data_IF_987320951882
#
_entry.id   IF_987320951882
#
_cell.length_a   1.000
_cell.length_b   1.000
_cell.length_c   1.000
_cell.angle_alpha   90.00
_cell.angle_beta   90.00
_cell.angle_gamma   90.00
#
_symmetry.space_group_name_H-M   'P 1'
#
loop_
_entity.id
_entity.type
_entity.pdbx_description
1 polymer ?
#
# COMPACT_ATOMS: atom_id res chain seq x y z
N UNK A 1 -18.50 -30.21 0.77
CA UNK A 1 -18.25 -28.84 0.31
C UNK A 1 -17.29 -28.26 -0.73
N UNK A 2 -17.02 -27.78 -1.55
CA UNK A 2 -16.14 -26.98 -2.45
C UNK A 2 -15.40 -26.38 -1.78
N UNK A 3 -14.49 -26.52 -1.66
CA UNK A 3 -13.21 -25.53 -1.85
C UNK A 3 -13.05 -24.38 -2.46
N UNK A 4 -13.52 -23.27 -2.15
CA UNK A 4 -13.80 -21.83 -2.71
C UNK A 4 -11.89 -21.20 -2.98
N UNK A 5 -11.47 -21.37 -3.81
CA UNK A 5 -9.96 -20.86 -3.94
C UNK A 5 -10.29 -19.21 -3.82
N UNK A 6 -9.66 -18.55 -2.65
CA UNK A 6 -10.05 -17.24 -2.73
C UNK A 6 -8.83 -16.57 -3.11
N UNK A 7 -8.37 -15.64 -3.59
CA UNK A 7 -7.51 -14.60 -3.87
C UNK A 7 -7.51 -13.27 -4.00
N UNK A 8 -6.86 -12.36 -3.93
CA UNK A 8 -6.57 -10.98 -4.36
C UNK A 8 -6.56 -10.86 -5.95
N UNK A 9 -7.16 -9.74 -7.13
CA UNK A 9 -6.75 -9.73 -7.41
C UNK A 9 -5.42 -9.51 -8.80
N UNK A 10 -4.52 -9.01 -7.24
CA UNK A 10 -2.47 -9.19 -7.48
C UNK A 10 -2.34 -9.59 -5.95
N UNK A 11 -0.78 -10.36 -6.52
CA UNK A 11 -0.15 -10.59 -5.18
C UNK A 11 0.06 -8.95 -4.08
N UNK A 12 -0.63 -8.63 -2.95
CA UNK A 12 -0.18 -6.84 -2.41
C UNK A 12 1.18 -7.05 -1.58
N UNK A 13 1.53 -8.61 -1.06
CA UNK A 13 2.90 -8.32 -0.58
C UNK A 13 4.05 -8.11 -1.81
N UNK A 14 3.86 -8.53 -3.12
CA UNK A 14 5.08 -7.95 -3.97
C UNK A 14 4.78 -6.79 -4.37
N UNK A 15 3.22 -6.32 -4.75
CA UNK A 15 3.15 -4.82 -4.83
C UNK A 15 4.01 -4.24 -4.00
N UNK A 16 3.38 -4.27 -2.58
CA UNK A 16 4.52 -3.36 -1.37
C UNK A 16 5.72 -2.88 -1.38
N UNK A 17 6.59 -4.66 -1.66
CA UNK A 17 7.84 -4.50 -1.85
C UNK A 17 8.16 -3.78 -3.25
N UNK A 18 7.51 -3.79 -4.58
CA UNK A 18 7.96 -3.28 -5.62
C UNK A 18 7.79 -1.34 -5.65
N UNK A 19 6.92 -1.42 -4.61
CA UNK A 19 6.32 -0.31 -4.68
C UNK A 19 7.34 0.76 -3.61
N UNK A 20 7.69 0.47 -2.19
CA UNK A 20 8.97 0.98 -1.99
C UNK A 20 10.32 0.63 -1.88
N UNK A 21 10.57 -0.19 -3.05
CA UNK A 21 11.52 -0.53 -3.93
C UNK A 21 12.44 0.59 -3.78
N UNK A 22 12.04 2.15 -4.57
CA UNK A 22 12.16 3.15 -5.26
C UNK A 22 12.23 4.13 -3.93
N UNK A 23 11.71 4.35 -3.07
CA UNK A 23 11.72 5.09 -1.91
C UNK A 23 12.81 5.19 -1.05
N UNK A 24 13.52 6.61 -1.53
CA UNK A 24 14.32 7.22 -0.91
C UNK A 24 14.29 7.52 0.94
N UNK A 25 13.53 7.37 1.41
CA UNK A 25 13.37 8.30 2.65
C UNK A 25 11.95 7.91 3.74
N UNK A 26 12.01 6.49 3.54
CA UNK A 26 10.68 5.27 3.98
C UNK A 26 11.24 3.95 4.63
N UNK A 27 10.60 4.37 5.85
CA UNK A 27 11.21 2.83 6.77
C UNK A 27 9.89 2.37 6.89
N UNK A 28 9.55 1.71 6.26
CA UNK A 28 8.09 0.37 6.28
C UNK A 28 8.26 -0.19 7.26
N UNK A 29 6.94 -0.14 8.91
CA UNK A 29 7.38 -0.91 9.82
C UNK A 29 6.69 -1.86 9.13
N UNK A 30 7.40 -2.84 10.06
CA UNK A 30 7.68 -4.31 9.51
C UNK A 30 6.38 -5.52 9.86
N UNK A 31 4.82 -4.70 9.97
CA UNK A 31 3.78 -5.30 10.30
C UNK A 31 2.75 -4.63 9.57
N UNK A 32 1.78 -5.33 8.73
CA UNK A 32 0.86 -4.89 8.14
C UNK A 32 -0.53 -5.18 8.63
N UNK A 33 -1.42 -4.37 8.58
CA UNK A 33 -2.82 -5.07 9.73
C UNK A 33 -3.99 -4.64 8.61
N UNK A 34 -3.94 -4.43 7.70
CA UNK A 34 -4.89 -4.52 6.80
C UNK A 34 -4.53 -3.97 5.30
N UNK A 35 -4.87 -4.95 4.01
CA UNK A 35 -4.79 -4.43 2.77
C UNK A 35 -6.02 -4.18 2.21
N UNK A 36 -6.01 -3.48 1.14
CA UNK A 36 -7.55 -3.43 0.64
C UNK A 36 -7.19 -3.31 -0.89
N UNK A 37 -7.69 -3.64 -1.58
CA UNK A 37 -7.30 -3.40 -3.56
C UNK A 37 -8.48 -3.25 -3.96
N UNK A 38 -8.68 -1.85 -4.54
CA UNK A 38 -10.51 -1.10 -5.72
C UNK A 38 -9.51 -1.60 -6.79
N UNK A 39 -10.09 -2.61 -7.34
CA UNK A 39 -9.79 -2.93 -8.86
C UNK A 39 -9.67 -2.13 -9.68
N UNK A 40 -11.20 -1.65 -9.68
CA UNK A 40 -11.59 -0.46 -10.82
C UNK A 40 -10.85 0.39 -10.40
N UNK A 41 -10.48 1.88 -9.74
CA UNK A 41 -9.54 2.42 -8.86
C UNK A 41 -8.21 2.03 -9.40
N UNK A 42 -7.30 0.80 -10.02
CA UNK A 42 -6.18 0.20 -9.28
C UNK A 42 -5.24 0.76 -8.12
N UNK A 43 -6.11 0.77 -7.35
CA UNK A 43 -5.06 1.42 -6.18
C UNK A 43 -5.24 -0.08 -5.25
N UNK A 44 -3.88 0.20 -4.02
CA UNK A 44 -3.81 -0.58 -3.47
C UNK A 44 -3.65 0.24 -1.86
N UNK A 45 -4.16 0.02 -0.74
CA UNK A 45 -4.43 0.85 0.42
C UNK A 45 -3.81 -0.35 1.32
N UNK A 46 -2.81 0.25 2.02
CA UNK A 46 -2.04 -0.84 3.39
C UNK A 46 -2.14 -0.11 4.44
N UNK A 47 -2.43 -0.60 5.54
CA UNK A 47 -2.34 0.03 7.11
C UNK A 47 -1.72 -0.95 7.62
N UNK A 48 -0.40 0.12 8.37
CA UNK A 48 0.66 -0.64 9.22
C UNK A 48 -0.20 -0.69 10.94
N UNK A 49 -1.17 -0.21 10.77
CA UNK A 49 -1.55 0.39 12.00
C UNK A 49 -3.09 0.56 12.17
N UNK A 50 -4.16 0.34 13.21
CA UNK A 50 -4.72 0.93 12.98
C UNK A 50 -5.17 2.60 13.98
N UNK A 51 -5.28 3.31 13.59
CA UNK A 51 -5.09 4.86 13.52
C UNK A 51 -6.24 5.83 12.59
N UNK A 52 -6.16 6.80 12.98
CA UNK A 52 -6.99 7.65 12.32
C UNK A 52 -5.94 8.35 11.21
N UNK A 53 -6.13 8.17 9.60
CA UNK A 53 -5.14 8.79 9.14
C UNK A 53 -6.18 10.05 8.14
N UNK A 54 -5.16 11.55 9.07
CA UNK A 54 -5.85 12.71 8.64
C UNK A 54 -4.75 13.67 7.42
N UNK A 55 -3.60 12.77 6.90
CA UNK A 55 -3.06 13.33 5.54
C UNK A 55 -2.55 12.52 4.61
N UNK A 56 -1.51 12.90 3.79
CA UNK A 56 -1.03 11.84 2.76
C UNK A 56 0.16 12.36 1.81
N UNK A 57 1.04 11.91 2.00
CA UNK A 57 2.47 12.68 1.09
C UNK A 57 2.82 11.50 0.41
N UNK A 58 3.76 12.29 -0.90
CA UNK A 58 3.96 11.36 -1.86
C UNK A 58 5.38 10.98 -1.51
N UNK A 59 5.62 9.56 -1.65
CA UNK A 59 7.11 9.09 -1.18
C UNK A 59 8.15 9.14 -2.22
N UNK A 60 7.27 8.97 -3.91
CA UNK A 60 8.24 8.88 -4.79
C UNK A 60 8.12 10.23 -5.50
N UNK A 61 8.49 9.83 -6.44
CA UNK A 61 8.94 11.79 -7.68
C UNK A 61 7.55 11.24 -8.54
N UNK A 62 6.86 10.38 -9.08
CA UNK A 62 6.01 10.05 -9.91
C UNK A 62 4.79 10.60 -8.85
N UNK A 63 4.14 10.28 -7.90
CA UNK A 63 3.16 10.46 -6.80
C UNK A 63 2.42 9.28 -6.98
N UNK A 64 3.18 8.13 -7.32
CA UNK A 64 2.24 6.59 -7.30
C UNK A 64 2.11 6.02 -6.39
N UNK A 65 3.40 6.48 -4.83
CA UNK A 65 2.99 5.70 -3.46
C UNK A 65 3.35 7.01 -2.79
N UNK A 66 2.05 7.12 -2.10
CA UNK A 66 1.75 8.09 -0.60
C UNK A 66 2.00 7.05 0.50
N UNK A 67 2.42 7.73 1.45
CA UNK A 67 2.36 7.64 2.64
C UNK A 67 1.12 8.24 2.99
N UNK A 68 0.23 7.35 3.96
CA UNK A 68 -0.79 7.98 5.04
C UNK A 68 -0.51 8.61 6.38
N UNK A 69 -0.78 9.25 6.54
CA UNK A 69 -0.07 10.01 7.87
C UNK A 69 -1.27 10.23 8.36
N UNK A 70 -0.84 10.02 10.48
CA UNK A 70 -1.83 9.77 11.22
C UNK A 70 -1.61 11.39 11.79
N UNK A 71 -2.19 12.06 12.91
CA UNK A 71 -2.78 13.49 13.42
C UNK A 71 -0.74 13.76 14.16
N UNK A 72 -0.51 12.38 14.35
CA UNK A 72 0.98 13.22 14.73
C UNK A 72 2.26 12.95 13.82
N UNK A 73 1.69 12.76 12.24
CA UNK A 73 2.99 12.92 11.21
C UNK A 73 3.64 11.76 11.08
N UNK A 74 2.92 10.96 11.84
CA UNK A 74 3.97 9.07 11.38
C UNK A 74 2.81 8.47 10.41
N UNK A 75 3.63 8.16 10.05
CA UNK A 75 3.20 7.10 8.74
C UNK A 75 2.27 5.71 9.18
N UNK A 76 0.97 6.17 8.94
CA UNK A 76 0.06 4.75 9.15
C UNK A 76 -0.15 3.81 8.17
N UNK A 77 -0.33 3.80 7.11
CA UNK A 77 -0.19 3.23 5.63
C UNK A 77 0.46 3.83 4.52
N UNK A 78 0.06 3.08 3.59
CA UNK A 78 0.47 3.53 2.48
C UNK A 78 -1.07 3.58 1.29
N UNK A 79 -0.82 4.64 0.65
CA UNK A 79 -1.94 4.41 -0.76
C UNK A 79 -0.57 3.99 -2.23
N UNK A 80 -1.30 2.82 -2.82
CA UNK A 80 -0.17 2.73 -4.15
C UNK A 80 -0.96 2.98 -5.15
N UNK A 81 -1.21 3.81 -6.21
CA UNK A 81 -1.33 3.98 -7.56
C UNK A 81 -0.85 2.95 -8.36
N UNK A 82 -2.21 3.09 -9.29
CA UNK A 82 -1.42 2.30 -10.70
C UNK A 82 -1.18 0.89 -10.13
N UNK A 83 -1.84 0.00 -8.97
CA UNK A 83 -1.37 -1.06 -8.19
C UNK A 83 -0.76 -1.98 -9.21
N UNK A 84 -1.27 -2.18 -10.41
CA UNK A 84 -0.97 -3.11 -11.14
C UNK A 84 0.23 -3.17 -11.83
N UNK A 85 1.02 -2.04 -11.96
CA UNK A 85 2.59 -1.79 -12.43
C UNK A 85 3.17 -2.42 -11.78
N UNK A 86 3.04 -2.80 -10.51
CA UNK A 86 3.97 -3.34 -9.45
C UNK A 86 3.97 -4.62 -9.39
N UNK A 87 3.23 -5.62 -10.09
CA UNK A 87 3.20 -6.43 -10.20
C UNK A 87 3.94 -7.64 -11.19
N UNK A 88 4.55 -6.86 -12.27
CA UNK A 88 6.22 -7.06 -13.33
C UNK A 88 7.21 -7.54 -12.30
N UNK A 89 7.85 -8.87 -13.41
CA UNK A 89 8.94 -9.18 -12.65
C UNK A 89 10.17 -8.01 -12.56
#
# INVERSE_FOLDING_TARGET
MAEIKVSMGLDPFKVVHKAIEDVEKFKAPNRIVAIDYDEEADILYVKFRHTKIVDNEPLDKRGLVLASLDQQGQVAGLIIMEASKFTSP
#
